data_IF_212255219507
#
_entry.id   IF_212255219507
#
_cell.length_a   1.000
_cell.length_b   1.000
_cell.length_c   1.000
_cell.angle_alpha   90.00
_cell.angle_beta   90.00
_cell.angle_gamma   90.00
#
_symmetry.space_group_name_H-M   'P 1'
#
loop_
_entity.id
_entity.type
_entity.pdbx_description
1 polymer ?
#
# COMPACT_ATOMS: atom_id res chain seq x y z
N UNK A 1 -6.13 9.72 0.50
CA UNK A 1 -5.15 8.81 1.05
C UNK A 1 -4.88 7.71 0.12
N UNK A 2 -3.21 7.80 -0.23
CA UNK A 2 -3.15 6.90 -1.71
C UNK A 2 -2.69 5.46 -1.22
N UNK A 3 -3.09 5.10 0.25
CA UNK A 3 -2.48 3.03 0.42
C UNK A 3 -3.42 3.31 1.95
N UNK A 4 -4.07 2.31 2.15
CA UNK A 4 -4.46 2.09 3.75
C UNK A 4 -4.03 0.57 4.06
N UNK A 5 -3.46 0.77 5.34
CA UNK A 5 -2.44 0.05 6.04
C UNK A 5 -2.82 0.16 7.46
N UNK A 6 -4.47 -0.23 8.28
CA UNK A 6 -4.47 -0.52 9.49
C UNK A 6 -3.68 -1.24 9.75
N UNK A 7 -3.23 -2.22 9.27
CA UNK A 7 -2.73 -3.52 9.77
C UNK A 7 -1.01 -3.65 9.13
N UNK A 8 0.27 -4.27 9.84
CA UNK A 8 0.81 -4.70 9.42
C UNK A 8 1.32 -5.86 8.48
N UNK A 9 0.39 -6.19 8.21
CA UNK A 9 -0.11 -7.35 7.24
C UNK A 9 -1.06 -6.98 6.17
N UNK A 10 -0.49 -7.16 5.12
CA UNK A 10 -0.66 -6.41 3.74
C UNK A 10 -2.09 -7.05 3.99
N UNK A 11 -2.55 -8.51 4.23
CA UNK A 11 -3.82 -9.34 3.58
C UNK A 11 -5.05 -9.07 4.61
N UNK A 12 -4.36 -8.80 5.80
CA UNK A 12 -5.35 -8.15 7.27
C UNK A 12 -5.92 -6.74 6.63
N UNK A 13 -5.27 -5.74 6.56
CA UNK A 13 -5.47 -4.30 5.93
C UNK A 13 -6.50 -4.56 4.86
N UNK A 14 -5.99 -5.53 3.74
CA UNK A 14 -7.01 -5.39 3.02
C UNK A 14 -8.15 -6.03 3.09
N UNK A 15 -8.53 -7.16 4.37
CA UNK A 15 -9.65 -7.65 5.02
C UNK A 15 -10.41 -6.49 5.58
N UNK A 16 -10.10 -5.44 6.19
CA UNK A 16 -10.38 -4.70 7.42
C UNK A 16 -11.13 -3.73 6.50
N UNK A 17 -10.80 -3.25 4.68
CA UNK A 17 -11.48 -2.38 4.47
C UNK A 17 -12.78 -2.51 3.80
N UNK A 18 -13.43 -1.80 4.11
CA UNK A 18 -14.93 -1.90 2.96
C UNK A 18 -15.25 -2.17 1.63
N UNK A 19 -15.87 -2.16 0.99
CA UNK A 19 -15.70 -2.69 -0.57
C UNK A 19 -15.37 -1.70 -1.18
N UNK A 20 -15.85 -0.20 -1.30
CA UNK A 20 -15.19 0.88 -1.40
C UNK A 20 -13.79 1.45 -1.82
N UNK A 21 -13.64 1.43 -0.29
CA UNK A 21 -12.20 1.40 -0.15
C UNK A 21 -11.02 0.50 -0.78
N UNK A 22 -11.48 -0.73 -0.61
CA UNK A 22 -10.71 -2.09 -0.92
C UNK A 22 -10.87 -1.95 -2.55
N UNK A 23 -11.29 -1.25 -3.11
CA UNK A 23 -11.89 -1.19 -4.75
C UNK A 23 -10.95 -0.05 -5.36
N UNK A 24 -11.03 0.90 -4.41
CA UNK A 24 -9.99 2.05 -4.74
C UNK A 24 -8.76 2.09 -4.73
N UNK A 25 -8.41 1.12 -3.82
CA UNK A 25 -6.88 0.92 -3.29
C UNK A 25 -6.17 -0.47 -4.51
N UNK A 26 -6.63 -0.77 -5.36
CA UNK A 26 -5.94 -1.72 -6.54
C UNK A 26 -6.18 -0.34 -7.45
N UNK A 27 -6.80 0.50 -7.60
CA UNK A 27 -5.90 1.35 -8.46
C UNK A 27 -4.71 2.37 -7.77
N UNK A 28 -5.14 2.55 -6.75
CA UNK A 28 -3.96 3.74 -6.15
C UNK A 28 -2.68 3.27 -5.82
N UNK A 29 -3.08 2.07 -5.50
CA UNK A 29 -1.10 0.94 -5.13
C UNK A 29 -0.50 1.11 -6.83
N UNK A 30 -1.44 1.00 -7.56
CA UNK A 30 -1.06 1.07 -9.13
C UNK A 30 -0.59 2.60 -9.59
N UNK A 31 -0.98 3.34 -9.20
CA UNK A 31 -0.72 5.04 -9.35
C UNK A 31 0.77 5.24 -8.35
N UNK A 32 0.80 5.16 -7.10
CA UNK A 32 1.95 4.79 -6.62
C UNK A 32 2.96 4.14 -7.12
N UNK A 33 2.72 3.07 -7.87
CA UNK A 33 3.71 2.41 -8.40
C UNK A 33 4.39 3.36 -9.52
N UNK A 34 3.35 4.02 -10.28
CA UNK A 34 3.79 4.74 -11.48
C UNK A 34 4.78 5.99 -11.16
N UNK A 35 4.35 6.28 -9.94
CA UNK A 35 4.87 7.81 -9.09
C UNK A 35 6.24 7.43 -8.65
N UNK A 36 6.35 6.13 -8.83
CA UNK A 36 7.86 5.82 -8.34
C UNK A 36 8.60 5.46 -9.44
N UNK A 37 7.96 5.00 -10.41
CA UNK A 37 8.83 3.87 -11.94
C UNK A 37 8.76 4.90 -13.17
N UNK A 38 7.77 5.73 -12.99
CA UNK A 38 7.34 6.64 -14.34
C UNK A 38 8.23 7.45 -14.33
N UNK A 39 9.04 8.37 -15.11
CA UNK A 39 9.04 9.64 -15.14
C UNK A 39 8.77 10.59 -15.50
N UNK A 40 8.03 12.03 -15.02
CA UNK A 40 7.59 13.07 -15.14
C UNK A 40 6.11 12.79 -14.49
N UNK A 41 5.83 11.41 -13.38
CA UNK A 41 4.26 11.73 -13.52
C UNK A 41 4.66 12.32 -12.69
N UNK A 42 3.31 13.02 -12.40
CA UNK A 42 2.72 14.06 -11.41
C UNK A 42 2.89 14.01 -10.25
N UNK A 43 2.26 12.76 -9.49
CA UNK A 43 2.62 12.73 -8.48
C UNK A 43 3.86 12.01 -7.46
N UNK A 44 4.75 11.93 -8.31
CA UNK A 44 6.44 11.46 -8.06
C UNK A 44 6.89 12.30 -6.46
N UNK A 45 6.38 13.58 -6.29
CA UNK A 45 6.89 14.39 -5.07
C UNK A 45 5.77 13.86 -3.68
N UNK A 46 4.64 13.27 -4.10
CA UNK A 46 3.52 13.52 -2.88
C UNK A 46 4.29 12.37 -1.82
N UNK A 47 4.07 12.75 -0.62
CA UNK A 47 4.77 12.29 0.47
C UNK A 47 4.60 10.48 0.60
N UNK A 48 2.98 10.20 0.31
CA UNK A 48 2.51 8.80 0.27
C UNK A 48 3.18 7.94 -1.18
N UNK A 49 3.97 8.65 -1.74
CA UNK A 49 4.30 8.20 -3.32
C UNK A 49 5.76 7.25 -2.31
N UNK A 50 6.65 8.96 -1.97
CA UNK A 50 8.03 9.01 -1.28
C UNK A 50 8.08 7.30 -0.36
N UNK A 51 7.17 7.72 0.53
CA UNK A 51 7.40 6.57 1.78
C UNK A 51 7.74 5.00 1.14
N UNK A 52 7.35 4.73 -0.52
CA UNK A 52 7.41 3.36 -0.63
C UNK A 52 9.18 3.75 -1.88
N UNK A 53 9.52 4.59 -1.64
CA UNK A 53 10.97 4.57 -2.86
C UNK A 53 11.75 3.61 -2.11
N UNK A 54 12.36 2.75 -3.51
CA UNK A 54 13.54 1.30 -2.71
C UNK A 54 12.67 0.27 -2.56
N UNK A 55 11.25 0.24 -2.09
CA UNK A 55 10.46 -1.16 -1.80
C UNK A 55 9.00 -1.04 -2.57
N UNK A 56 9.21 -0.61 -3.70
CA UNK A 56 8.31 -1.22 -5.54
C UNK A 56 8.18 -2.32 -4.83
N UNK A 57 8.63 -3.62 -4.86
CA UNK A 57 8.00 -5.04 -4.50
C UNK A 57 7.24 -5.20 -3.49
N UNK A 58 7.44 -4.44 -2.59
CA UNK A 58 6.36 -4.67 -1.47
C UNK A 58 5.24 -3.93 -1.34
N UNK A 59 5.69 -2.84 -2.12
CA UNK A 59 3.82 -2.09 -3.06
C UNK A 59 2.94 -2.85 -3.50
N UNK A 60 4.49 -3.58 -4.53
CA UNK A 60 3.72 -4.48 -5.39
C UNK A 60 2.53 -5.55 -4.62
N UNK A 61 3.47 -6.19 -3.51
CA UNK A 61 2.87 -7.53 -2.81
C UNK A 61 1.55 -7.05 -2.03
N UNK A 62 1.77 -5.11 -1.83
CA UNK A 62 0.49 -4.89 -0.90
C UNK A 62 -1.16 -5.12 -1.92
N UNK A 63 -0.43 -4.71 -2.97
CA UNK A 63 -1.12 -4.17 -3.85
C UNK A 63 -1.79 -5.57 -4.38
N UNK A 64 -1.14 -6.65 -4.61
CA UNK A 64 -1.79 -7.75 -4.93
C UNK A 64 -2.41 -8.75 -3.95
N UNK A 65 -2.44 -8.48 -2.60
CA UNK A 65 -3.06 -8.89 -1.52
C UNK A 65 -4.57 -7.98 -1.40
N UNK A 66 -4.41 -6.73 -1.79
CA UNK A 66 -5.70 -6.02 -2.03
C UNK A 66 -6.16 -6.23 -3.25
N UNK A 67 -5.96 -6.84 -4.57
CA UNK A 67 -6.55 -7.52 -5.70
C UNK A 67 -7.45 -8.55 -5.57
N UNK A 68 -6.53 -9.36 -4.64
CA UNK A 68 -6.97 -11.06 -4.14
C UNK A 68 -7.96 -10.98 -3.52
N UNK A 69 -8.22 -10.04 -2.68
CA UNK A 69 -9.33 -9.93 -1.08
C UNK A 69 -10.65 -9.26 -2.26
N UNK A 70 -10.25 -8.32 -2.97
CA UNK A 70 -11.60 -7.73 -4.27
C UNK A 70 -12.50 -9.36 -4.98
N UNK A 71 -11.08 -10.12 -5.53
CA UNK A 71 -11.73 -10.96 -6.59
C UNK A 71 -12.45 -11.94 -5.59
N UNK A 72 -11.28 -12.61 -3.94
CA UNK A 72 -12.29 -13.56 -3.10
C UNK A 72 -13.71 -13.16 -2.78
N UNK A 73 -14.41 -11.62 -3.00
CA UNK A 73 -15.35 -11.39 -2.99
C UNK A 73 -16.31 -11.39 -4.06
N UNK A 74 -15.94 -11.93 -5.05
CA UNK A 74 -16.78 -12.28 -6.49
C UNK A 74 -16.25 -11.05 -7.20
N UNK A 75 -15.65 -10.00 -6.97
CA UNK A 75 -15.15 -8.93 -8.31
C UNK A 75 -13.82 -8.89 -9.41
N UNK A 76 -14.27 -8.48 -10.45
CA UNK A 76 -13.22 -8.58 -11.45
C UNK A 76 -12.16 -7.53 -11.38
N UNK A 77 -11.12 -8.52 -11.54
CA UNK A 77 -9.78 -7.35 -11.28
C UNK A 77 -9.07 -6.98 -12.09
N UNK A 78 -8.61 -6.32 -12.57
CA UNK A 78 -7.51 -5.81 -13.79
C UNK A 78 -6.19 -5.28 -13.44
N UNK A 79 -5.94 -4.62 -12.45
CA UNK A 79 -5.29 -4.42 -11.57
C UNK A 79 -3.84 -4.47 -11.37
N UNK A 80 -3.95 -6.10 -10.77
CA UNK A 80 -3.06 -7.15 -10.76
C UNK A 80 -1.97 -7.57 -11.63
N UNK A 81 -2.48 -7.61 -12.74
CA UNK A 81 -1.41 -7.78 -13.93
C UNK A 81 -0.88 -6.53 -14.55
N UNK A 82 -1.33 -5.55 -14.30
CA UNK A 82 0.02 -3.85 -14.54
C UNK A 82 0.37 -3.68 -13.46
N UNK A 83 -0.01 -3.96 -11.79
CA UNK A 83 1.27 -3.92 -11.23
C UNK A 83 2.24 -5.02 -11.33
N UNK A 84 2.07 -5.75 -10.92
CA UNK A 84 2.94 -6.79 -12.05
C UNK A 84 3.99 -6.80 -13.38
N UNK A 85 3.31 -6.26 -14.68
CA UNK A 85 4.05 -5.68 -15.49
C UNK A 85 4.88 -4.45 -15.37
N UNK A 86 4.11 -3.39 -14.53
CA UNK A 86 5.08 -2.11 -14.26
C UNK A 86 5.93 -2.56 -13.37
N UNK A 87 6.28 -3.52 -12.33
CA UNK A 87 7.59 -3.97 -11.88
C UNK A 87 8.52 -4.46 -12.39
N UNK A 88 7.84 -5.56 -13.17
CA UNK A 88 9.10 -6.19 -14.17
C UNK A 88 9.62 -5.39 -15.32
N UNK A 89 9.03 -3.87 -15.65
CA UNK A 89 9.53 -3.37 -16.04
C UNK A 89 10.71 -1.96 -15.59
N UNK A 90 10.08 -1.83 -14.45
CA UNK A 90 11.19 -1.42 -13.26
C UNK A 90 12.68 -2.78 -12.99
N UNK A 91 12.20 -3.37 -12.70
CA UNK A 91 13.00 -4.50 -12.17
C UNK A 91 12.99 -5.71 -13.07
N UNK A 92 13.57 -6.29 -13.76
CA UNK A 92 13.23 -7.09 -14.93
C UNK A 92 13.87 -8.25 -14.25
N UNK A 93 13.14 -9.53 -14.30
CA UNK A 93 13.47 -11.06 -13.92
C UNK A 93 13.42 -11.36 -12.51
N UNK A 94 12.38 -10.33 -11.98
CA UNK A 94 12.35 -10.69 -10.20
C UNK A 94 11.22 -10.93 -10.18
N UNK A 95 10.66 -12.19 -9.55
CA UNK A 95 9.30 -12.42 -9.15
C UNK A 95 8.73 -11.52 -8.19
N UNK A 96 7.53 -11.02 -7.90
CA UNK A 96 6.79 -10.70 -6.70
C UNK A 96 7.05 -11.72 -5.63
N UNK A 97 7.81 -11.70 -4.44
CA UNK A 97 7.74 -12.74 -3.39
C UNK A 97 6.60 -12.19 -2.34
N UNK A 98 6.26 -13.37 -1.35
CA UNK A 98 5.39 -13.12 -0.39
C UNK A 98 6.04 -12.31 0.41
N UNK A 99 4.96 -11.80 1.20
CA UNK A 99 5.46 -10.71 2.81
C UNK A 99 6.12 -11.20 3.62
N UNK A 100 6.63 -12.59 3.94
CA UNK A 100 7.29 -13.42 4.77
C UNK A 100 8.49 -12.97 4.16
N UNK A 101 8.69 -13.79 2.58
CA UNK A 101 10.01 -13.84 2.03
C UNK A 101 10.59 -12.47 1.76
N UNK A 102 9.81 -11.33 1.58
CA UNK A 102 10.81 -9.94 1.57
C UNK A 102 10.96 -9.71 3.02
N UNK A 103 9.82 -9.64 4.13
CA UNK A 103 10.42 -9.57 5.78
C UNK A 103 11.86 -9.97 6.19
N UNK A 104 11.97 -11.40 5.76
CA UNK A 104 13.16 -12.19 5.88
C UNK A 104 14.46 -11.73 5.03
N UNK A 105 13.90 -11.00 4.09
CA UNK A 105 14.86 -10.36 3.02
C UNK A 105 15.43 -8.80 3.67
N UNK A 106 15.10 -8.31 4.82
CA UNK A 106 14.97 -6.96 5.10
C UNK A 106 14.43 -6.04 3.58
N UNK A 107 13.10 -6.71 3.16
CA UNK A 107 12.57 -5.71 2.13
C UNK A 107 11.04 -5.42 2.23
N UNK A 108 10.99 -5.14 3.48
CA UNK A 108 9.76 -4.28 3.96
C UNK A 108 10.39 -2.97 4.81
N UNK A 109 8.99 -1.85 4.12
CA UNK A 109 9.83 -0.94 5.03
C UNK A 109 9.81 -0.31 6.51
N UNK A 110 10.60 0.19 6.99
CA UNK A 110 11.19 -0.08 7.98
C UNK A 110 10.07 0.79 9.29
N UNK A 111 8.94 1.06 8.41
CA UNK A 111 7.63 1.85 9.37
C UNK A 111 7.21 0.85 9.15
N UNK A 112 6.67 -0.45 8.32
CA UNK A 112 5.63 -1.30 8.47
C UNK A 112 5.78 -1.99 9.97
N UNK A 113 4.57 -1.89 10.64
CA UNK A 113 4.74 -2.12 12.19
C UNK A 113 4.72 -1.27 13.34
N UNK A 114 5.30 0.16 12.55
CA UNK A 114 4.79 1.19 13.58
C UNK A 114 3.51 1.86 13.78
N UNK A 115 3.23 1.59 14.93
CA UNK A 115 1.95 1.65 15.84
C UNK A 115 1.63 2.88 15.49
N UNK A 116 2.11 4.12 15.14
CA UNK A 116 1.89 5.87 15.06
C UNK A 116 1.20 5.91 13.83
N UNK A 117 2.15 4.99 12.44
CA UNK A 117 2.17 4.87 11.15
C UNK A 117 0.22 4.07 10.94
N UNK A 118 0.34 3.30 11.75
CA UNK A 118 -0.74 2.11 11.42
C UNK A 118 -1.95 2.64 12.24
N UNK A 119 -2.18 3.49 13.07
CA UNK A 119 -3.08 4.01 13.82
C UNK A 119 -3.34 5.41 13.04
N UNK A 120 -2.91 6.54 12.55
CA UNK A 120 -2.89 7.22 11.73
C UNK A 120 -3.83 7.12 10.45
N UNK A 121 -3.54 5.41 9.88
CA UNK A 121 -3.94 4.80 8.81
C UNK A 121 -5.83 4.27 9.95
N UNK A 122 -5.90 3.74 10.05
CA UNK A 122 -6.96 3.61 11.01
C UNK A 122 -7.93 5.00 11.69
N UNK A 123 -7.24 5.48 11.97
CA UNK A 123 -7.82 7.13 12.58
C UNK A 123 -8.59 7.68 10.99
N UNK A 124 -7.93 7.68 9.87
CA UNK A 124 -8.46 8.43 8.48
C UNK A 124 -9.07 7.05 7.85
N UNK A 125 -9.29 6.46 8.36
CA UNK A 125 -10.73 5.60 8.05
C UNK A 125 -12.14 5.60 8.66
N UNK A 126 -11.69 6.04 10.29
CA UNK A 126 -12.56 6.03 11.23
C UNK A 126 -13.32 7.85 10.39
N UNK A 127 -12.59 8.67 10.52
CA UNK A 127 -12.90 9.89 9.83
C UNK A 127 -13.63 9.67 8.53
N UNK A 128 -13.34 8.78 7.88
CA UNK A 128 -14.06 8.44 6.21
C UNK A 128 -15.63 8.17 6.44
N UNK A 129 -15.57 7.70 7.28
CA UNK A 129 -16.76 6.57 7.80
C UNK A 129 -16.66 5.99 9.05
N UNK A 130 -17.51 6.35 9.97
CA UNK A 130 -16.97 5.84 11.44
C UNK A 130 -18.26 5.00 11.52
N UNK A 131 -19.23 4.71 11.05
CA UNK A 131 -20.15 3.43 11.29
C UNK A 131 -19.92 2.16 11.13
N UNK A 132 -18.44 2.15 9.59
CA UNK A 132 -18.24 0.69 9.88
C UNK A 132 -16.93 1.01 10.68
N UNK A 133 -16.27 2.00 11.01
CA UNK A 133 -14.44 1.87 11.13
C UNK A 133 -14.38 1.96 13.08
N UNK A 134 -15.43 2.52 13.75
CA UNK A 134 -15.29 3.04 15.08
C UNK A 134 -15.57 1.64 16.11
N UNK A 135 -16.12 0.79 15.13
CA UNK A 135 -16.55 -0.44 15.88
C UNK A 135 -15.39 -1.43 15.68
N UNK A 136 -14.64 -1.45 14.63
CA UNK A 136 -13.58 -1.92 14.40
C UNK A 136 -12.40 -1.36 15.26
N UNK A 137 -11.61 -0.28 14.99
CA UNK A 137 -11.19 0.54 15.98
C UNK A 137 -11.20 0.96 17.18
N UNK A 138 -11.61 0.22 18.30
CA UNK A 138 -12.28 1.00 19.29
C UNK A 138 -10.75 2.23 20.03
N UNK A 139 -11.37 3.38 20.62
CA UNK A 139 -10.26 3.97 21.02
C UNK A 139 -9.38 4.90 20.24
N UNK A 140 -9.15 4.81 18.46
CA UNK A 140 -8.62 5.91 17.66
C UNK A 140 -9.60 6.77 17.44
N UNK A 141 -9.26 8.46 17.47
CA UNK A 141 -9.73 9.02 17.24
C UNK A 141 -9.96 9.41 15.91
N UNK A 142 -10.71 10.32 15.66
CA UNK A 142 -10.96 10.60 13.88
C UNK A 142 -10.11 11.50 13.23
N UNK A 143 -9.24 12.10 13.89
CA UNK A 143 -8.89 13.45 13.68
C UNK A 143 -7.08 13.30 13.72
N UNK A 144 -6.16 12.33 13.90
CA UNK A 144 -5.07 12.23 13.38
C UNK A 144 -4.90 12.47 12.05
N UNK A 145 -3.22 13.50 12.42
CA UNK A 145 -2.56 13.88 11.56
C UNK A 145 -2.47 12.23 10.52
N UNK A 146 -2.09 12.54 8.95
CA UNK A 146 -1.62 11.53 8.28
C UNK A 146 0.07 11.04 8.79
N UNK A 147 0.23 10.14 9.06
CA UNK A 147 2.19 10.08 9.35
C UNK A 147 2.24 9.03 8.04
N UNK A 148 3.21 10.11 7.21
CA UNK A 148 4.09 9.45 5.21
C UNK A 148 5.98 9.70 6.09
N UNK A 149 6.31 8.78 6.50
CA UNK A 149 7.64 8.49 6.78
C UNK A 149 8.23 8.52 5.79
N UNK A 150 9.46 9.04 5.57
CA UNK A 150 10.43 9.14 4.40
C UNK A 150 10.91 7.62 4.73
N UNK A 151 11.35 6.98 3.37
CA UNK A 151 11.82 6.37 2.79
C UNK A 151 13.34 5.58 3.29
N UNK A 152 13.95 4.75 3.96
CA UNK A 152 15.27 4.91 4.17
C UNK A 152 16.00 4.52 2.62
N UNK A 153 15.71 4.49 2.13
CA UNK A 153 16.09 3.64 0.68
C UNK A 153 16.44 4.50 -0.34
N UNK A 154 17.18 4.93 -1.35
CA UNK A 154 17.54 5.57 -2.33
C UNK A 154 16.59 5.34 -3.22
N UNK A 155 16.32 6.11 -4.48
CA UNK A 155 16.00 6.07 -5.77
C UNK A 155 16.89 5.26 -6.45
N UNK A 156 17.19 4.08 -6.84
CA UNK A 156 18.18 3.70 -7.41
C UNK A 156 17.46 3.45 -8.55
N UNK A 157 18.31 4.72 -9.82
CA UNK A 157 17.48 4.75 -11.40
C UNK A 157 17.87 2.99 -11.67
N UNK A 158 16.86 2.29 -12.67
CA UNK A 158 17.05 1.50 -13.11
C UNK A 158 18.16 1.72 -14.61
N UNK A 159 19.27 1.08 -14.11
CA UNK A 159 20.33 0.83 -14.96
C UNK A 159 20.52 0.42 -16.27
#
# INVERSE_FOLDING_TARGET
MQTFLPDPDFRASALLLDRRRLGKQRVEALQVLRGLTVPGYGWRRHPAVRMWTGYEEALVRYGLEICRVWREQGHQDSCAASLVAGLAAHRPGAPVRDQADLAAGHELPPWLGDEAFHRSHRSALVRKDPEVYAGLFPGVPDDLPYVWPASDRQDVPAS
#
